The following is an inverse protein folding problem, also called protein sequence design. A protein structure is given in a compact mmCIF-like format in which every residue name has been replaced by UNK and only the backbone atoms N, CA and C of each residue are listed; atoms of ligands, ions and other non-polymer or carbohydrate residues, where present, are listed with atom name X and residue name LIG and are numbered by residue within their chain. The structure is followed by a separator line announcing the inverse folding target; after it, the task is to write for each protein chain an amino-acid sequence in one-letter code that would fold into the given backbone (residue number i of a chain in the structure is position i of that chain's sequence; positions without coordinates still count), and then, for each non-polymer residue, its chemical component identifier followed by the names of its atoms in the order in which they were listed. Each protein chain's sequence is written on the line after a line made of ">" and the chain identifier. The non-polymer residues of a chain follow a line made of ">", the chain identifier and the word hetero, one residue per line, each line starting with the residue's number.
data_IF_886837752878
#
_entry.id   IF_886837752878
#
_cell.length_a   1.000
_cell.length_b   1.000
_cell.length_c   1.000
_cell.angle_alpha   90.00
_cell.angle_beta   90.00
_cell.angle_gamma   90.00
#
_symmetry.space_group_name_H-M   'P 1'
#
loop_
_entity.id
_entity.type
_entity.pdbx_description
1 polymer ?
#
# COMPACT_ATOMS: atom_id res chain seq x y z
N UNK A 1 5.27 -21.31 18.20
CA UNK A 1 4.46 -22.04 16.93
C UNK A 1 5.29 -21.43 15.95
N UNK A 2 5.14 -22.46 15.09
CA UNK A 2 5.56 -21.47 13.59
C UNK A 2 5.24 -22.21 12.86
N UNK A 3 4.74 -21.19 11.70
CA UNK A 3 3.84 -21.58 10.56
C UNK A 3 5.06 -21.14 9.17
N UNK A 4 4.68 -22.67 8.61
CA UNK A 4 5.57 -22.26 6.83
C UNK A 4 4.90 -22.92 6.16
N UNK A 5 4.57 -20.88 5.10
CA UNK A 5 3.34 -21.37 4.28
C UNK A 5 1.57 -22.18 4.51
N UNK A 6 1.67 -22.24 6.06
CA UNK A 6 0.38 -23.00 6.49
C UNK A 6 -0.59 -22.68 5.82
N UNK A 7 -1.06 -21.75 4.69
CA UNK A 7 -2.25 -21.60 4.30
C UNK A 7 -2.52 -21.74 2.87
N UNK A 8 -1.66 -22.04 1.92
CA UNK A 8 -1.00 -22.13 0.87
C UNK A 8 -2.14 -22.66 0.18
N UNK A 9 -2.35 -23.79 0.86
CA UNK A 9 -2.89 -24.96 -0.18
C UNK A 9 -4.46 -24.47 0.22
N UNK A 10 -4.52 -23.87 0.93
CA UNK A 10 -6.75 -23.70 1.18
C UNK A 10 -6.96 -22.76 0.63
N UNK A 11 -8.57 -22.80 0.68
CA UNK A 11 -9.40 -21.63 -0.26
C UNK A 11 -9.09 -20.37 0.86
N UNK A 12 -9.67 -19.25 0.38
CA UNK A 12 -9.49 -17.84 1.16
C UNK A 12 -10.21 -17.62 2.14
N UNK A 13 -11.45 -18.76 2.16
CA UNK A 13 -12.60 -18.98 3.47
C UNK A 13 -12.25 -19.72 4.46
N UNK A 14 -11.34 -20.95 4.47
CA UNK A 14 -10.50 -21.80 4.83
C UNK A 14 -9.16 -21.13 5.95
N UNK A 15 -8.63 -20.35 5.19
CA UNK A 15 -7.19 -20.02 5.12
C UNK A 15 -8.09 -18.51 6.28
N UNK A 16 -8.83 -17.74 5.91
CA UNK A 16 -9.13 -17.02 6.86
C UNK A 16 -9.43 -17.20 8.22
N UNK A 17 -10.28 -18.83 8.54
CA UNK A 17 -10.53 -19.16 9.59
C UNK A 17 -9.57 -20.07 10.57
N UNK A 18 -8.65 -20.42 9.49
CA UNK A 18 -7.36 -20.71 10.01
C UNK A 18 -6.24 -19.91 10.95
N UNK A 19 -6.47 -18.57 10.18
CA UNK A 19 -5.64 -17.36 10.84
C UNK A 19 -6.41 -16.67 12.38
N UNK A 20 -7.33 -16.92 12.14
CA UNK A 20 -8.53 -16.25 13.23
C UNK A 20 -8.13 -17.33 14.33
N UNK A 21 -8.11 -18.57 14.31
CA UNK A 21 -7.30 -19.65 15.32
C UNK A 21 -6.19 -19.61 15.69
N UNK A 22 -5.35 -19.32 14.98
CA UNK A 22 -3.66 -19.25 15.49
C UNK A 22 -3.84 -17.39 15.88
N UNK A 23 -4.52 -16.88 15.32
CA UNK A 23 -4.37 -15.61 16.55
C UNK A 23 -5.44 -15.79 17.51
N UNK A 24 -6.09 -16.94 17.86
CA UNK A 24 -7.09 -17.47 18.89
C UNK A 24 -5.63 -17.92 20.03
N UNK A 25 -5.37 -18.83 19.84
CA UNK A 25 -4.79 -19.58 20.32
C UNK A 25 -3.00 -18.35 20.77
N UNK A 26 -3.17 -17.89 19.90
CA UNK A 26 -1.63 -16.49 20.28
C UNK A 26 -1.83 -15.80 21.30
N UNK A 27 -3.49 -15.26 21.60
CA UNK A 27 -4.06 -15.01 22.61
C UNK A 27 -4.05 -15.36 24.48
N UNK A 28 -5.20 -16.57 23.90
CA UNK A 28 -5.21 -16.91 25.13
C UNK A 28 -3.81 -17.91 25.50
N UNK A 29 -2.75 -18.73 24.55
CA UNK A 29 -1.60 -18.98 25.24
C UNK A 29 -0.57 -18.23 25.71
N UNK A 30 -0.30 -17.28 25.35
CA UNK A 30 0.47 -15.83 25.15
C UNK A 30 1.59 -16.28 24.49
N UNK A 31 1.83 -17.15 23.17
CA UNK A 31 3.09 -17.88 22.81
C UNK A 31 3.33 -17.17 21.64
N UNK A 32 4.80 -17.20 21.50
CA UNK A 32 4.99 -16.33 20.19
C UNK A 32 4.85 -17.21 18.86
N UNK A 33 4.21 -16.59 17.74
CA UNK A 33 3.77 -17.38 16.49
C UNK A 33 4.76 -16.39 15.50
N UNK A 34 5.98 -17.26 14.91
CA UNK A 34 6.52 -17.06 14.40
C UNK A 34 5.45 -17.57 12.43
N UNK A 35 5.56 -16.54 11.21
CA UNK A 35 4.82 -16.76 10.18
C UNK A 35 5.52 -16.46 9.07
N UNK A 36 5.50 -17.50 8.50
CA UNK A 36 6.87 -17.27 6.99
C UNK A 36 5.18 -17.48 6.11
N UNK A 37 5.21 -16.14 5.14
CA UNK A 37 4.47 -16.39 3.90
C UNK A 37 4.74 -15.35 3.10
N UNK A 38 4.34 -15.90 1.43
CA UNK A 38 4.43 -15.00 0.37
C UNK A 38 3.49 -13.74 -0.24
N UNK A 39 2.08 -14.20 1.15
CA UNK A 39 0.97 -13.53 0.79
C UNK A 39 0.79 -12.23 1.50
N UNK A 40 0.61 -10.89 1.59
CA UNK A 40 0.83 -9.72 2.33
C UNK A 40 -0.78 -9.51 2.82
N UNK A 41 -1.57 -10.33 2.51
CA UNK A 41 -2.95 -10.28 3.59
C UNK A 41 -3.33 -11.15 4.39
N UNK A 42 -2.17 -12.00 4.46
CA UNK A 42 -2.20 -12.58 6.11
C UNK A 42 -1.32 -12.03 7.00
N UNK A 43 -0.22 -11.20 6.50
CA UNK A 43 0.94 -10.36 6.90
C UNK A 43 -0.37 -9.19 7.88
N UNK A 44 -0.89 -8.87 7.24
CA UNK A 44 -1.99 -7.66 7.34
C UNK A 44 -2.70 -8.37 8.62
N UNK A 45 -3.35 -9.28 8.75
CA UNK A 45 -4.19 -9.73 9.40
C UNK A 45 -3.75 -10.26 10.98
N UNK A 46 -2.74 -10.94 10.91
CA UNK A 46 -2.17 -11.48 12.33
C UNK A 46 -0.97 -10.83 12.58
N UNK A 47 -0.44 -10.29 12.18
CA UNK A 47 1.21 -10.20 12.26
C UNK A 47 1.40 -8.89 13.05
N UNK A 48 1.90 -8.70 14.35
CA UNK A 48 2.80 -7.47 14.79
C UNK A 48 3.49 -6.82 14.14
N UNK A 49 4.40 -7.95 13.92
CA UNK A 49 5.62 -7.21 13.39
C UNK A 49 6.05 -8.23 11.94
N UNK A 50 6.85 -7.79 11.06
CA UNK A 50 7.24 -8.75 9.61
C UNK A 50 8.83 -8.01 9.52
N UNK A 51 9.25 -8.90 8.73
CA UNK A 51 11.04 -9.05 8.30
C UNK A 51 10.54 -9.31 6.77
N UNK A 52 11.10 -8.70 6.33
CA UNK A 52 11.63 -8.61 4.33
C UNK A 52 12.56 -9.18 4.06
N UNK A 53 12.76 -10.49 3.60
CA UNK A 53 13.97 -11.87 3.01
C UNK A 53 13.99 -11.01 1.32
N UNK A 54 15.05 -10.87 0.94
CA UNK A 54 15.33 -10.91 -0.70
C UNK A 54 16.77 -11.17 -0.51
N UNK A 55 16.86 -12.39 -1.33
CA UNK A 55 18.03 -13.09 -1.62
C UNK A 55 18.65 -13.83 -0.37
N UNK A 56 18.03 -14.00 1.01
CA UNK A 56 18.64 -15.02 1.63
C UNK A 56 19.28 -13.84 3.13
N UNK A 57 18.98 -12.28 2.45
CA UNK A 57 19.30 -11.66 3.81
C UNK A 57 18.43 -10.37 3.98
N UNK A 58 17.90 -10.25 5.25
CA UNK A 58 16.74 -9.58 5.80
C UNK A 58 16.88 -8.58 5.23
N UNK A 59 16.66 -7.11 4.39
CA UNK A 59 16.44 -6.64 4.06
C UNK A 59 15.48 -5.27 4.58
N UNK A 60 14.78 -5.90 5.04
CA UNK A 60 13.59 -4.52 5.96
C UNK A 60 12.82 -4.93 7.42
N UNK A 61 13.00 -4.41 8.23
CA UNK A 61 11.99 -4.94 9.51
C UNK A 61 11.29 -3.83 10.22
N UNK A 62 9.75 -4.48 10.68
CA UNK A 62 9.38 -3.10 11.64
C UNK A 62 8.18 -3.58 11.49
N UNK A 63 7.28 -2.68 12.42
CA UNK A 63 5.66 -3.22 12.33
C UNK A 63 4.98 -3.17 11.13
N UNK A 64 3.80 -3.84 11.15
CA UNK A 64 3.02 -4.07 10.31
C UNK A 64 2.32 -2.44 9.54
N UNK A 65 2.79 -1.92 10.44
CA UNK A 65 1.67 -0.47 9.93
C UNK A 65 2.89 0.02 9.63
N UNK A 66 4.13 0.19 9.90
CA UNK A 66 5.29 1.05 9.14
C UNK A 66 5.56 0.51 7.49
N UNK A 67 5.62 -0.90 7.48
CA UNK A 67 6.30 -1.72 6.45
C UNK A 67 5.00 -1.69 5.11
N UNK A 68 3.95 -1.25 5.66
CA UNK A 68 2.64 -1.38 4.49
C UNK A 68 2.32 0.04 4.45
N UNK A 69 2.69 0.97 5.14
CA UNK A 69 2.76 2.71 5.08
C UNK A 69 3.68 2.96 3.76
N UNK A 70 4.86 2.96 4.80
CA UNK A 70 6.21 3.68 4.01
C UNK A 70 7.75 2.56 4.01
N UNK A 71 7.12 1.41 3.09
CA UNK A 71 8.09 0.22 1.83
C UNK A 71 8.86 1.35 2.05
N UNK A 72 10.48 0.29 2.04
CA UNK A 72 11.62 1.45 2.01
C UNK A 72 12.55 0.45 0.78
N UNK A 73 12.59 -1.21 1.27
CA UNK A 73 13.27 -1.64 0.16
C UNK A 73 12.40 -2.02 -0.68
N UNK A 74 12.89 -1.81 -2.27
CA UNK A 74 12.40 -2.64 -3.26
C UNK A 74 11.74 -4.33 -3.31
N UNK A 75 12.30 -5.05 -2.16
CA UNK A 75 11.17 -6.14 -2.24
C UNK A 75 9.58 -5.44 -1.57
N UNK A 76 9.96 -4.71 -0.43
CA UNK A 76 9.13 -4.18 -0.07
C UNK A 76 7.93 -4.05 -0.45
N UNK A 77 8.49 -2.78 -1.34
CA UNK A 77 7.30 -2.33 -1.83
C UNK A 77 6.51 -3.05 -3.39
N UNK A 78 7.48 -4.09 -3.55
CA UNK A 78 7.32 -5.24 -4.67
C UNK A 78 5.93 -6.32 -3.93
N UNK A 79 6.26 -6.03 -2.67
CA UNK A 79 5.09 -7.04 -1.72
C UNK A 79 3.76 -6.31 -1.15
N UNK A 80 3.97 -5.37 -1.24
CA UNK A 80 2.93 -4.24 -0.78
C UNK A 80 2.14 -3.68 -1.89
N UNK A 81 2.66 -3.16 -2.76
CA UNK A 81 2.26 -2.91 -3.89
C UNK A 81 2.79 -3.52 -5.08
N UNK A 82 1.82 -4.80 -4.87
CA UNK A 82 2.56 -5.83 -6.14
C UNK A 82 2.16 -5.07 -7.76
N UNK A 83 0.92 -4.42 -8.02
CA UNK A 83 0.17 -4.19 -8.61
C UNK A 83 1.49 -2.80 -9.12
N UNK A 84 1.91 -2.09 -8.14
CA UNK A 84 3.13 -0.95 -8.44
C UNK A 84 4.16 -1.21 -8.81
N UNK A 85 4.61 -2.60 -8.65
CA UNK A 85 6.06 -2.75 -9.18
C UNK A 85 6.29 -3.02 -10.22
N UNK A 86 4.94 -3.39 -10.96
CA UNK A 86 5.48 -3.78 -12.83
C UNK A 86 4.24 -4.13 -13.92
N UNK A 87 3.07 -4.22 -13.61
CA UNK A 87 1.91 -4.75 -14.30
C UNK A 87 0.73 -3.27 -14.84
N UNK A 88 1.05 -1.98 -14.58
CA UNK A 88 0.18 -1.06 -14.82
C UNK A 88 1.22 -0.45 -15.93
N UNK A 89 1.99 -1.49 -16.80
CA UNK A 89 2.03 -0.95 -17.94
C UNK A 89 1.47 0.95 -18.28
N UNK A 90 1.69 1.87 -17.45
CA UNK A 90 1.37 3.01 -17.75
C UNK A 90 2.70 3.48 -18.73
N UNK A 91 1.72 3.49 -19.88
CA UNK A 91 2.39 3.35 -21.73
C UNK A 91 2.91 4.44 -21.42
N UNK A 92 4.57 4.31 -21.63
CA UNK A 92 5.25 5.91 -21.03
C UNK A 92 4.97 7.10 -22.33
N UNK A 93 4.22 7.37 -22.19
CA UNK A 93 3.11 8.38 -23.30
C UNK A 93 2.23 9.38 -22.76
N UNK A 94 2.25 9.41 -21.27
CA UNK A 94 1.44 10.22 -20.72
C UNK A 94 2.31 11.44 -20.14
N UNK A 95 3.04 12.27 -20.80
CA UNK A 95 3.53 13.53 -20.38
C UNK A 95 2.63 14.42 -19.53
N UNK A 96 3.27 14.07 -18.46
CA UNK A 96 2.51 15.16 -16.86
C UNK A 96 1.79 14.22 -16.25
N UNK A 97 2.90 13.22 -15.77
CA UNK A 97 1.95 12.22 -14.80
C UNK A 97 2.62 12.48 -13.77
N UNK A 98 1.46 11.98 -12.55
CA UNK A 98 2.31 12.02 -10.61
C UNK A 98 1.68 10.47 -10.29
N UNK A 99 2.44 10.38 -9.56
CA UNK A 99 1.60 9.34 -8.49
C UNK A 99 1.98 10.05 -7.15
N UNK A 100 0.38 9.73 -6.56
CA UNK A 100 -0.04 9.86 -5.58
C UNK A 100 -0.14 9.11 -4.54
N UNK A 101 1.13 8.49 -3.43
CA UNK A 101 0.72 7.65 -2.83
C UNK A 101 0.25 8.21 -0.99
N UNK A 102 -0.76 7.13 -0.67
CA UNK A 102 -1.25 7.89 0.36
C UNK A 102 -0.33 6.64 1.77
N UNK A 103 -0.16 7.42 2.68
CA UNK A 103 0.79 6.54 3.32
C UNK A 103 -0.03 6.57 5.15
N UNK A 104 -1.07 6.63 4.85
CA UNK A 104 -2.18 6.17 6.27
C UNK A 104 -2.10 7.73 6.32
N UNK A 105 -2.92 8.93 5.18
CA UNK A 105 -4.04 9.74 5.06
C UNK A 105 -5.21 9.15 5.62
N UNK A 106 -5.60 10.88 6.37
CA UNK A 106 -6.85 10.53 6.81
C UNK A 106 -7.70 11.31 5.49
N UNK A 107 -7.14 11.54 4.46
CA UNK A 107 -7.70 11.71 3.50
C UNK A 107 -8.56 10.99 2.72
N UNK A 108 -8.88 9.73 3.09
CA UNK A 108 -10.13 8.84 2.74
C UNK A 108 -11.19 9.36 2.81
N UNK A 109 -11.55 10.38 3.50
CA UNK A 109 -12.76 11.27 3.67
C UNK A 109 -12.27 12.67 2.99
N UNK A 110 -12.03 13.10 2.02
CA UNK A 110 -11.59 14.05 1.88
C UNK A 110 -11.64 13.59 0.09
N UNK A 111 -12.37 14.51 -0.53
CA UNK A 111 -12.57 14.14 -2.29
C UNK A 111 -11.44 14.89 -2.97
N UNK A 112 -10.10 14.33 -2.71
CA UNK A 112 -8.82 15.65 -3.42
C UNK A 112 -8.65 15.68 -4.82
N UNK A 113 -9.36 14.96 -5.54
CA UNK A 113 -8.82 14.86 -6.97
C UNK A 113 -10.78 15.55 -7.58
N UNK A 114 -11.45 16.15 -6.30
CA UNK A 114 -12.72 16.69 -7.23
C UNK A 114 -11.99 18.23 -6.56
N UNK A 115 -11.91 18.33 -5.43
CA UNK A 115 -10.67 19.77 -4.52
C UNK A 115 -9.82 20.06 -5.64
N UNK A 116 -9.29 19.45 -6.58
CA UNK A 116 -8.30 19.54 -7.12
C UNK A 116 -8.97 20.31 -8.76
N UNK A 117 -10.08 19.96 -9.15
CA UNK A 117 -10.79 20.32 -9.83
C UNK A 117 -11.07 21.78 -9.52
N UNK A 118 -11.96 21.68 -8.32
CA UNK A 118 -12.74 22.55 -7.98
C UNK A 118 -11.85 24.16 -7.79
N UNK A 119 -11.16 23.74 -6.73
CA UNK A 119 -9.91 24.72 -6.46
C UNK A 119 -8.93 25.49 -7.27
N UNK A 120 -8.70 24.86 -8.34
CA UNK A 120 -7.71 24.57 -8.89
C UNK A 120 -7.67 24.62 -10.80
N UNK A 121 -8.89 24.56 -10.51
CA UNK A 121 -9.39 24.59 -12.30
C UNK A 121 -8.90 23.24 -12.56
N UNK A 122 -8.43 22.34 -12.30
CA UNK A 122 -7.67 21.75 -13.30
C UNK A 122 -8.52 20.02 -13.07
N UNK A 123 -8.51 19.32 -14.64
CA UNK A 123 -9.06 18.02 -14.51
C UNK A 123 -7.70 16.84 -14.28
N UNK A 124 -7.91 16.07 -13.43
CA UNK A 124 -6.61 15.04 -13.67
C UNK A 124 -7.42 14.08 -14.19
N UNK A 125 -6.99 13.05 -15.13
CA UNK A 125 -7.53 12.12 -15.32
C UNK A 125 -7.06 10.83 -14.82
N UNK A 126 -7.69 9.91 -14.31
CA UNK A 126 -6.97 8.40 -12.99
C UNK A 126 -6.98 7.56 -14.11
N UNK A 127 -5.24 7.53 -14.27
CA UNK A 127 -4.51 6.31 -15.02
C UNK A 127 -4.83 5.01 -14.21
N UNK A 128 -4.53 4.87 -12.97
CA UNK A 128 -4.69 3.69 -12.04
C UNK A 128 -4.93 4.36 -11.06
N UNK A 129 -5.67 3.63 -9.47
CA UNK A 129 -6.05 3.69 -8.56
C UNK A 129 -6.01 2.41 -8.09
N UNK A 130 -4.98 1.66 -7.07
CA UNK A 130 -5.19 0.95 -5.94
C UNK A 130 -5.25 1.98 -4.81
N UNK A 131 -6.30 1.67 -3.56
CA UNK A 131 -6.57 2.02 -2.41
C UNK A 131 -6.85 1.15 -2.18
N UNK A 132 -6.48 0.98 -0.57
CA UNK A 132 -7.45 0.33 0.60
C UNK A 132 -7.50 1.26 1.79
N UNK A 133 -8.21 1.28 2.93
CA UNK A 133 -8.80 1.74 3.81
C UNK A 133 -8.38 0.90 4.82
N UNK A 134 -7.61 0.99 6.21
CA UNK A 134 -7.20 0.59 7.08
C UNK A 134 -7.74 1.14 8.21
N UNK A 135 -9.13 1.19 8.95
CA UNK A 135 -9.74 1.95 9.80
C UNK A 135 -10.06 3.10 8.95
N UNK A 136 -9.72 4.26 9.49
CA UNK A 136 -9.50 5.70 8.86
C UNK A 136 -8.64 6.12 8.34
N UNK A 137 -7.88 5.64 7.97
CA UNK A 137 -6.76 5.79 7.10
C UNK A 137 -6.78 5.35 5.67
N UNK A 138 -6.33 6.15 4.38
CA UNK A 138 -5.69 5.32 3.08
C UNK A 138 -4.72 4.57 2.96
N UNK A 139 -4.30 3.65 2.65
CA UNK A 139 -3.23 4.09 2.01
C UNK A 139 -3.40 2.95 0.34
N UNK A 140 -2.42 2.90 0.05
CA UNK A 140 -1.93 2.83 -1.72
C UNK A 140 -1.51 4.08 -2.51
N UNK A 141 -1.95 3.66 -3.97
CA UNK A 141 -1.55 4.78 -4.74
C UNK A 141 -2.27 5.44 -5.64
N UNK A 142 -2.28 6.42 -6.37
CA UNK A 142 -3.08 7.12 -7.35
C UNK A 142 -2.71 7.42 -8.30
N UNK A 143 -2.45 7.08 -9.93
CA UNK A 143 -2.06 7.66 -10.68
C UNK A 143 -2.60 8.83 -11.32
N UNK A 144 -2.15 9.71 -11.64
CA UNK A 144 -2.89 10.76 -12.20
C UNK A 144 -2.05 11.80 -13.22
N UNK A 145 -2.98 11.50 -14.42
CA UNK A 145 -2.50 12.59 -15.64
C UNK A 145 -3.11 13.59 -15.82
N UNK A 146 -2.46 14.49 -16.19
CA UNK A 146 -3.06 15.89 -16.77
C UNK A 146 -2.77 16.52 -18.15
N UNK A 147 -3.43 17.80 -18.79
CA UNK A 147 -3.28 18.22 -20.15
C UNK A 147 -1.59 18.42 -20.46
N UNK A 148 -0.98 19.04 -19.28
CA UNK A 148 0.06 19.96 -19.73
C UNK A 148 1.23 20.02 -18.97
N UNK A 149 2.32 20.45 -18.48
CA UNK A 149 3.12 20.41 -17.05
C UNK A 149 3.21 21.63 -16.86
N UNK A 150 2.24 22.82 -17.02
CA UNK A 150 2.28 23.53 -15.84
C UNK A 150 0.74 23.32 -15.01
N UNK A 151 -0.39 22.27 -15.78
CA UNK A 151 -1.27 21.80 -14.75
C UNK A 151 -0.56 20.59 -13.52
N UNK A 152 0.58 19.90 -13.98
CA UNK A 152 1.13 18.86 -13.36
C UNK A 152 1.76 19.44 -11.96
N UNK A 153 2.60 20.67 -12.38
CA UNK A 153 3.36 21.00 -11.60
C UNK A 153 2.75 21.42 -10.26
N UNK A 154 1.45 22.42 -10.92
CA UNK A 154 0.23 22.89 -9.60
C UNK A 154 -0.13 21.74 -8.77
N UNK A 155 -0.66 20.45 -9.80
CA UNK A 155 -0.99 19.54 -8.99
C UNK A 155 -0.28 19.11 -7.69
N UNK A 156 1.04 18.91 -8.14
CA UNK A 156 2.44 18.54 -6.79
C UNK A 156 2.13 19.32 -5.58
N UNK A 157 2.14 20.78 -6.30
CA UNK A 157 2.33 21.99 -5.05
C UNK A 157 0.84 21.51 -4.45
N UNK A 158 -0.05 21.41 -5.09
CA UNK A 158 -1.45 20.33 -4.18
C UNK A 158 -1.65 19.67 -3.27
N UNK A 159 -0.79 18.62 -3.93
CA UNK A 159 -0.71 17.26 -3.19
C UNK A 159 0.33 17.36 -2.16
N UNK A 160 1.34 18.14 -2.01
CA UNK A 160 2.54 18.00 -1.55
C UNK A 160 2.07 18.71 0.03
N UNK A 161 1.07 19.58 -0.04
CA UNK A 161 0.44 20.32 0.64
C UNK A 161 -0.19 19.64 1.99
N UNK A 162 -0.51 18.46 1.68
CA UNK A 162 -2.11 17.40 2.41
C UNK A 162 -0.73 16.39 3.30
N UNK A 163 -1.34 16.20 4.58
CA UNK A 163 -0.18 15.70 5.60
C UNK A 163 -0.69 13.91 5.20
N UNK A 164 0.57 12.91 5.53
CA UNK A 164 0.53 11.77 4.92
C UNK A 164 0.26 11.30 3.26
N UNK A 165 0.56 12.33 2.53
CA UNK A 165 0.50 11.89 1.18
C UNK A 165 1.92 12.24 0.38
N UNK A 166 2.62 11.53 0.05
CA UNK A 166 3.75 11.25 -1.03
C UNK A 166 3.48 11.77 -2.43
N UNK A 167 4.42 12.51 -3.02
CA UNK A 167 4.29 12.46 -4.54
C UNK A 167 5.26 12.36 -5.14
N UNK A 168 5.07 11.39 -6.60
CA UNK A 168 6.87 11.22 -6.95
C UNK A 168 5.89 11.65 -8.47
N UNK A 169 6.85 11.96 -9.44
CA UNK A 169 6.85 12.33 -11.15
C UNK A 169 7.50 11.59 -11.97
N UNK A 170 6.35 11.09 -12.41
CA UNK A 170 6.93 10.10 -13.86
C UNK A 170 7.00 10.64 -15.06
#
# INVERSE_FOLDING_TARGET
>A
LLCDEATSALDPKTTASILDLIQEINRRLKITVIVITHQMSVVEKICSRVAILEEGTVVETGSVEQIFSRPRSRAAKNLVFPEGGNTVAVTPAQKNSIRVVFNGAVAANRPLVADLAIEKGIRANIAYASTKSVGDRAFGSLFLSFDDEAQKKTAVEFFTKITDITVEEL
#
